data_IF_904480001277
#
_entry.id   IF_904480001277
#
_cell.length_a   1.000
_cell.length_b   1.000
_cell.length_c   1.000
_cell.angle_alpha   90.00
_cell.angle_beta   90.00
_cell.angle_gamma   90.00
#
_symmetry.space_group_name_H-M   'P 1'
#
loop_
_entity.id
_entity.type
_entity.pdbx_description
1 polymer ?
#
# COMPACT_ATOMS: atom_id res chain seq x y z
N UNK A 1 -8.12 14.90 1.26
CA UNK A 1 -8.67 13.85 1.63
C UNK A 1 -7.54 13.17 2.12
N UNK A 2 -7.72 12.38 3.13
CA UNK A 2 -6.94 11.15 4.24
C UNK A 2 -7.31 10.14 4.10
N UNK A 3 -5.75 9.60 4.04
CA UNK A 3 -6.24 7.78 4.18
C UNK A 3 -5.23 6.81 4.55
N UNK A 4 -5.29 6.02 4.84
CA UNK A 4 -4.10 4.65 5.26
C UNK A 4 -4.33 4.35 4.02
N UNK A 5 -3.05 2.92 3.78
CA UNK A 5 -2.56 1.86 3.00
C UNK A 5 -2.86 0.97 3.97
N UNK A 6 -3.22 -0.42 3.47
CA UNK A 6 -3.17 -1.38 4.03
C UNK A 6 -3.18 -2.72 2.95
N UNK A 7 -1.78 -3.30 2.84
CA UNK A 7 -1.34 -4.51 1.89
C UNK A 7 -1.01 -5.83 2.37
N UNK A 8 -1.28 -6.78 2.39
CA UNK A 8 -1.11 -7.78 3.04
C UNK A 8 -0.94 -9.31 1.97
N UNK A 9 -0.09 -10.36 2.32
CA UNK A 9 0.17 -11.26 1.89
C UNK A 9 -1.19 -11.63 1.42
N UNK A 10 -1.65 -12.74 0.18
CA UNK A 10 -2.50 -13.11 -0.02
C UNK A 10 -2.66 -14.83 -0.28
N UNK A 11 -1.69 -15.37 -0.30
CA UNK A 11 -0.97 -16.61 0.18
C UNK A 11 0.52 -16.69 0.73
N UNK A 12 1.15 -17.58 1.17
CA UNK A 12 2.10 -18.62 2.13
C UNK A 12 3.52 -18.01 1.16
N UNK A 13 3.16 -18.29 -0.27
CA UNK A 13 4.00 -18.35 -0.87
C UNK A 13 4.93 -16.89 -1.97
N UNK A 14 3.79 -15.47 -1.33
CA UNK A 14 4.10 -14.83 -1.61
C UNK A 14 5.65 -14.20 -0.60
N UNK A 15 6.74 -13.21 -1.66
CA UNK A 15 7.48 -12.30 -0.92
C UNK A 15 7.31 -11.48 -0.61
N UNK A 16 8.06 -10.86 0.03
CA UNK A 16 8.19 -9.16 0.36
C UNK A 16 7.89 -8.31 -0.49
N UNK A 17 8.44 -8.85 -1.68
CA UNK A 17 8.32 -7.87 -2.79
C UNK A 17 7.32 -7.33 -3.51
N UNK A 18 6.16 -8.06 -2.86
CA UNK A 18 4.57 -8.30 -3.09
C UNK A 18 3.87 -7.21 -2.50
N UNK A 19 4.46 -6.97 -1.20
CA UNK A 19 4.18 -6.16 -0.66
C UNK A 19 4.61 -4.65 -0.63
N UNK A 20 5.68 -4.35 -0.86
CA UNK A 20 6.33 -3.18 -1.37
C UNK A 20 6.13 -2.83 -3.04
N UNK A 21 5.47 -3.53 -3.73
CA UNK A 21 4.60 -3.32 -4.67
C UNK A 21 3.11 -2.55 -4.58
N UNK A 22 2.25 -3.42 -3.72
CA UNK A 22 0.86 -2.90 -3.20
C UNK A 22 1.24 -1.35 -2.47
N UNK A 23 2.65 -1.00 -1.69
CA UNK A 23 2.79 0.15 -1.32
C UNK A 23 2.76 1.40 -2.05
N UNK A 24 3.79 0.79 -3.40
CA UNK A 24 4.21 1.76 -4.39
C UNK A 24 2.99 1.99 -5.27
N UNK A 25 2.35 1.44 -5.47
CA UNK A 25 0.56 1.28 -6.68
C UNK A 25 -0.04 2.79 -5.46
N UNK A 26 -0.36 2.26 -4.35
CA UNK A 26 -1.29 3.02 -3.75
C UNK A 26 -0.68 4.14 -3.36
N UNK A 27 0.42 4.41 -3.03
CA UNK A 27 1.40 5.55 -3.32
C UNK A 27 1.03 6.76 -4.11
N UNK A 28 1.52 5.89 -5.13
CA UNK A 28 1.36 6.20 -6.76
C UNK A 28 -0.46 6.85 -6.65
N UNK A 29 -0.60 6.34 -6.32
CA UNK A 29 -2.57 6.51 -6.54
C UNK A 29 -2.85 7.85 -5.76
N UNK A 30 -2.12 7.87 -4.55
CA UNK A 30 -2.23 8.62 -3.50
C UNK A 30 -2.08 10.32 -3.85
N UNK A 31 -1.01 10.07 -4.01
CA UNK A 31 -0.34 11.29 -4.96
C UNK A 31 -1.27 11.87 -6.20
N UNK A 32 -1.01 11.03 -7.28
CA UNK A 32 -1.73 11.93 -8.19
C UNK A 32 -3.31 12.19 -7.97
N UNK A 33 -4.09 11.66 -7.07
CA UNK A 33 -5.49 12.08 -6.22
C UNK A 33 -5.20 13.11 -4.89
N UNK A 34 -4.49 13.93 -4.84
CA UNK A 34 -4.32 14.37 -3.65
C UNK A 34 -4.73 14.04 -1.98
N UNK A 35 -4.72 13.12 -1.96
CA UNK A 35 -4.86 12.18 -1.00
C UNK A 35 -3.70 11.99 -0.04
N UNK A 36 -3.69 12.27 0.93
CA UNK A 36 -2.67 12.10 2.36
C UNK A 36 -2.35 11.51 3.00
N UNK A 37 -1.75 9.97 2.80
CA UNK A 37 -1.47 8.69 3.36
C UNK A 37 -0.90 8.78 5.18
N UNK A 38 -1.59 8.89 5.82
CA UNK A 38 -1.71 9.02 7.32
C UNK A 38 -0.88 7.71 8.39
N UNK A 39 -0.83 6.45 7.24
CA UNK A 39 -0.57 5.31 7.91
C UNK A 39 -0.41 4.13 6.76
N UNK A 40 0.49 3.29 7.19
CA UNK A 40 0.50 1.99 6.46
C UNK A 40 0.58 1.38 7.25
N UNK A 41 -0.20 -0.06 7.41
CA UNK A 41 -0.57 -1.30 8.01
C UNK A 41 0.00 -2.55 7.08
N UNK A 42 0.99 -3.23 7.47
CA UNK A 42 0.75 -4.86 6.52
C UNK A 42 0.65 -6.21 7.63
N UNK A 43 -0.23 -6.97 7.04
CA UNK A 43 -0.39 -8.26 7.34
C UNK A 43 0.39 -9.50 6.39
#
# INVERSE_FOLDING_TARGET
>A
MTAVIYARYSSDSQREASIEGQLRDCKDYAEKNGITVVGTYID
#
